data_IF_621238148758
#
_entry.id   IF_621238148758
#
_cell.length_a   1.000
_cell.length_b   1.000
_cell.length_c   1.000
_cell.angle_alpha   90.00
_cell.angle_beta   90.00
_cell.angle_gamma   90.00
#
_symmetry.space_group_name_H-M   'P 1'
#
loop_
_entity.id
_entity.type
_entity.pdbx_description
1 polymer ?
#
# COMPACT_ATOMS: atom_id res chain seq x y z
N UNK A 1 -0.71 -56.34 -27.36
CA UNK A 1 0.09 -55.49 -27.08
C UNK A 1 -0.21 -54.57 -25.87
N UNK A 2 -0.63 -54.84 -24.52
CA UNK A 2 -1.11 -53.59 -23.86
C UNK A 2 -0.26 -52.66 -23.75
N UNK A 3 -0.77 -51.17 -24.49
CA UNK A 3 -0.09 -50.09 -23.55
C UNK A 3 -0.70 -49.32 -22.28
N UNK A 4 -1.04 -49.74 -21.31
CA UNK A 4 -1.51 -48.57 -20.16
C UNK A 4 0.26 -48.72 -19.13
N UNK A 5 0.19 -47.73 -19.23
CA UNK A 5 1.32 -46.31 -17.91
C UNK A 5 0.68 -46.25 -17.16
N UNK A 6 0.47 -45.93 -16.07
CA UNK A 6 -0.31 -45.46 -14.78
C UNK A 6 -0.24 -44.18 -14.68
N UNK A 7 -1.55 -43.27 -14.56
CA UNK A 7 -2.33 -41.85 -14.29
C UNK A 7 -1.39 -41.81 -12.97
N UNK A 8 -0.76 -41.06 -12.36
CA UNK A 8 0.16 -40.84 -10.73
C UNK A 8 -0.99 -40.04 -10.27
N UNK A 9 -1.45 -40.80 -9.01
CA UNK A 9 -1.99 -40.41 -7.67
C UNK A 9 -2.08 -38.99 -7.16
N UNK A 10 -3.04 -39.10 -6.66
CA UNK A 10 -3.45 -37.66 -5.87
C UNK A 10 -2.55 -36.95 -5.13
N UNK A 11 -2.26 -35.84 -5.12
CA UNK A 11 -1.42 -35.05 -3.29
C UNK A 11 -2.51 -34.10 -3.53
N UNK A 12 -2.70 -34.27 -1.97
CA UNK A 12 -3.70 -33.34 -1.08
C UNK A 12 -3.66 -32.39 -1.11
N UNK A 13 -3.85 -31.10 -0.86
CA UNK A 13 -3.98 -29.75 -0.57
C UNK A 13 -3.26 -29.70 1.01
N UNK A 14 -2.34 -29.66 1.31
CA UNK A 14 -1.38 -29.80 2.75
C UNK A 14 -1.61 -28.49 3.11
N UNK A 15 -2.61 -28.45 4.09
CA UNK A 15 -3.22 -26.91 4.99
C UNK A 15 -2.11 -26.95 6.00
N UNK A 16 -0.99 -25.58 5.30
CA UNK A 16 -0.07 -25.36 6.09
C UNK A 16 -0.55 -25.00 7.99
N UNK A 17 0.12 -26.11 8.34
CA UNK A 17 -0.77 -25.62 10.08
C UNK A 17 0.81 -25.49 10.82
N UNK A 18 0.75 -24.14 11.85
CA UNK A 18 2.10 -24.52 12.54
C UNK A 18 3.14 -23.13 12.04
N UNK A 19 4.54 -23.46 11.99
CA UNK A 19 5.86 -22.83 11.83
C UNK A 19 5.82 -21.91 10.99
N UNK A 20 5.32 -22.46 9.51
CA UNK A 20 5.21 -22.27 7.53
C UNK A 20 4.08 -20.59 7.83
N UNK A 21 2.87 -21.15 8.62
CA UNK A 21 1.88 -20.10 8.95
C UNK A 21 2.41 -18.44 9.56
N UNK A 22 3.07 -18.92 10.72
CA UNK A 22 3.27 -17.70 11.21
C UNK A 22 4.58 -16.87 10.15
N UNK A 23 5.68 -17.68 9.58
CA UNK A 23 6.50 -17.32 8.19
C UNK A 23 5.51 -16.94 7.51
N UNK A 24 4.56 -17.11 6.83
CA UNK A 24 4.44 -16.24 6.01
C UNK A 24 3.43 -14.94 6.44
N UNK A 25 2.88 -14.71 7.39
CA UNK A 25 2.22 -13.41 8.32
C UNK A 25 3.91 -12.56 8.30
N UNK A 26 4.36 -13.35 8.84
CA UNK A 26 5.80 -12.20 9.03
C UNK A 26 6.01 -11.54 7.69
N UNK A 27 6.50 -12.50 6.73
CA UNK A 27 6.65 -12.06 5.50
C UNK A 27 6.08 -10.92 5.32
N UNK A 28 4.38 -11.11 5.16
CA UNK A 28 3.29 -10.26 4.73
C UNK A 28 3.53 -8.77 5.52
N UNK A 29 3.60 -9.21 6.83
CA UNK A 29 4.58 -7.86 7.67
C UNK A 29 5.14 -7.16 7.56
N UNK A 30 6.78 -7.45 7.19
CA UNK A 30 7.82 -7.08 6.32
C UNK A 30 7.76 -5.78 5.22
N UNK A 31 6.68 -6.88 4.52
CA UNK A 31 6.10 -5.98 3.10
C UNK A 31 5.59 -4.32 3.67
N UNK A 32 5.17 -4.57 4.76
CA UNK A 32 4.39 -2.93 5.46
C UNK A 32 5.35 -1.94 6.25
N UNK A 33 6.42 -2.35 6.36
CA UNK A 33 7.67 -1.46 6.54
C UNK A 33 6.78 0.28 6.75
N UNK A 34 7.12 0.72 7.83
CA UNK A 34 6.49 2.06 7.54
C UNK A 34 7.58 3.05 6.19
N UNK A 35 6.90 3.12 5.64
CA UNK A 35 7.77 4.31 4.97
C UNK A 35 8.61 5.45 5.32
N UNK A 36 9.92 5.30 5.65
CA UNK A 36 10.50 6.49 6.29
C UNK A 36 10.16 7.61 5.21
N UNK A 37 9.33 8.83 6.13
CA UNK A 37 9.10 10.08 5.75
C UNK A 37 10.41 10.88 4.49
N UNK A 38 10.02 10.82 3.46
CA UNK A 38 11.17 11.46 2.72
C UNK A 38 10.68 13.16 3.34
N UNK A 39 12.00 13.03 4.18
CA UNK A 39 12.13 14.63 4.43
C UNK A 39 13.20 14.95 3.48
N UNK A 40 12.87 16.51 2.85
CA UNK A 40 13.71 17.08 1.44
C UNK A 40 13.96 18.23 2.73
N UNK A 41 15.44 18.84 2.20
CA UNK A 41 16.71 19.75 2.51
C UNK A 41 15.68 20.77 3.41
N UNK A 42 14.50 21.36 3.09
CA UNK A 42 13.47 22.23 3.86
C UNK A 42 12.95 22.10 4.94
N UNK A 43 13.03 20.46 5.25
CA UNK A 43 12.05 19.78 6.66
C UNK A 43 10.61 19.81 6.13
N UNK A 44 10.20 19.18 4.17
CA UNK A 44 9.02 19.43 4.22
C UNK A 44 8.70 17.55 3.77
N UNK A 45 7.73 16.82 4.14
CA UNK A 45 7.49 15.85 3.76
C UNK A 45 6.86 15.99 2.57
N UNK A 46 7.17 14.75 1.88
CA UNK A 46 6.25 14.31 0.53
C UNK A 46 6.09 12.95 0.55
N UNK A 47 4.26 13.64 0.12
CA UNK A 47 4.06 12.19 0.17
C UNK A 47 2.93 12.64 -1.21
N UNK A 48 2.35 11.08 -1.62
CA UNK A 48 1.51 11.21 -3.00
C UNK A 48 0.25 10.47 -2.85
N UNK A 49 -0.88 10.76 -2.58
CA UNK A 49 -2.28 10.00 -2.65
C UNK A 49 -2.84 10.07 -3.78
N UNK A 50 -3.52 8.49 -3.96
CA UNK A 50 -4.06 8.02 -5.41
C UNK A 50 -5.09 7.48 -4.62
N UNK A 51 -6.20 7.91 -5.70
CA UNK A 51 -8.08 7.38 -5.66
C UNK A 51 -8.86 7.43 -6.36
N UNK A 52 -9.54 6.26 -6.88
CA UNK A 52 -9.95 6.42 -8.43
C UNK A 52 -9.03 6.82 -9.49
N UNK A 53 -9.30 8.07 -10.13
CA UNK A 53 -8.43 8.34 -11.08
C UNK A 53 -7.83 10.14 -10.59
N UNK A 54 -7.74 10.00 -9.78
CA UNK A 54 -7.29 11.34 -8.96
C UNK A 54 -6.21 11.34 -7.93
N UNK A 55 -4.99 12.01 -8.36
CA UNK A 55 -3.63 11.94 -7.68
C UNK A 55 -3.33 13.61 -6.99
N UNK A 56 -2.98 13.29 -5.79
CA UNK A 56 -2.61 14.77 -4.93
C UNK A 56 -1.05 14.38 -5.14
N UNK A 57 -0.37 15.31 -5.32
CA UNK A 57 1.09 15.22 -4.54
C UNK A 57 0.91 16.38 -3.35
N UNK A 58 1.56 16.28 -2.22
CA UNK A 58 1.69 17.02 -1.29
C UNK A 58 2.78 17.29 -0.75
N UNK A 59 3.11 18.47 -0.34
CA UNK A 59 4.33 18.80 0.73
C UNK A 59 3.96 19.10 1.81
N UNK A 60 3.88 18.40 2.90
CA UNK A 60 3.77 19.04 4.52
C UNK A 60 5.11 19.70 5.08
N UNK A 61 4.88 21.06 5.65
CA UNK A 61 5.89 21.65 6.55
C UNK A 61 4.76 21.64 7.84
N UNK A 62 5.44 21.41 8.84
CA UNK A 62 5.26 21.91 10.50
C UNK A 62 5.02 23.66 10.59
N UNK A 63 3.76 24.11 11.02
CA UNK A 63 3.18 25.63 10.98
C UNK A 63 1.90 25.96 10.80
N UNK A 64 1.75 27.25 10.38
CA UNK A 64 0.31 27.67 10.83
C UNK A 64 -0.82 26.75 10.39
N UNK A 65 -0.86 25.90 10.14
CA UNK A 65 -1.93 24.43 9.40
C UNK A 65 -2.58 25.31 7.84
N UNK A 66 -1.88 25.89 7.31
CA UNK A 66 -2.72 26.72 6.29
C UNK A 66 -2.97 25.80 5.14
N UNK A 67 -3.48 25.36 4.20
CA UNK A 67 -3.81 24.16 3.15
C UNK A 67 -4.37 25.09 1.78
N UNK A 68 -3.21 25.13 1.36
CA UNK A 68 -3.58 25.26 -0.50
C UNK A 68 -3.32 24.44 -1.70
N UNK A 69 -4.47 24.14 -2.24
CA UNK A 69 -4.43 23.42 -3.42
C UNK A 69 -4.44 24.27 -4.79
N UNK A 70 -3.67 23.62 -5.29
CA UNK A 70 -3.17 24.05 -6.88
C UNK A 70 -3.86 26.06 -6.36
N UNK A 71 -3.50 26.56 -5.73
CA UNK A 71 -3.45 28.13 -5.26
C UNK A 71 -4.47 28.66 -5.17
N UNK A 72 -5.81 27.54 -4.81
CA UNK A 72 -7.05 28.20 -4.09
C UNK A 72 -7.10 27.20 -2.62
N UNK A 73 -7.67 28.21 -1.73
CA UNK A 73 -8.01 27.74 -0.06
C UNK A 73 -8.82 25.99 -0.15
N UNK A 74 -8.64 25.40 0.89
CA UNK A 74 -9.53 24.13 0.69
C UNK A 74 -10.92 24.35 0.83
N UNK A 75 -11.28 25.48 1.33
CA UNK A 75 -13.07 25.95 1.59
C UNK A 75 -13.20 26.04 0.15
N UNK A 76 -12.73 26.72 -1.01
CA UNK A 76 -13.19 26.66 -2.60
C UNK A 76 -12.90 25.70 -2.85
N UNK A 77 -11.92 25.12 -2.80
CA UNK A 77 -11.53 24.00 -3.91
C UNK A 77 -12.73 22.88 -3.66
N UNK A 78 -12.88 22.39 -2.32
CA UNK A 78 -14.09 21.36 -1.56
C UNK A 78 -15.61 22.25 -2.00
N UNK A 79 -16.08 22.41 -2.58
CA UNK A 79 -17.34 23.70 -2.91
C UNK A 79 -18.73 22.74 -2.68
N UNK A 80 -18.18 21.52 -3.09
CA UNK A 80 -19.39 20.95 -2.47
C UNK A 80 -19.73 19.73 -0.99
N UNK A 81 -20.93 19.99 -0.51
CA UNK A 81 -21.19 19.45 0.54
C UNK A 81 -21.14 17.80 0.42
N UNK A 82 -20.35 17.08 1.41
CA UNK A 82 -19.95 15.88 1.38
C UNK A 82 -20.92 15.42 2.91
#
# INVERSE_FOLDING_TARGET
>A
MASDTPAQEAAPAERATGFDALKAISAVAEASAPREPKIDKYGRAYATGKRKNAIAKVWIKPGSGKITINDRDQTIYFARPV
#
